data_IF_539616966066
#
_entry.id   IF_539616966066
#
_cell.length_a   1.000
_cell.length_b   1.000
_cell.length_c   1.000
_cell.angle_alpha   90.00
_cell.angle_beta   90.00
_cell.angle_gamma   90.00
#
_symmetry.space_group_name_H-M   'P 1'
#
loop_
_entity.id
_entity.type
_entity.pdbx_description
1 polymer ?
#
# COMPACT_ATOMS: atom_id res chain seq x y z
N UNK A 1 -21.49 -7.76 44.48
CA UNK A 1 -20.50 -8.89 43.57
C UNK A 1 -20.29 -8.60 42.34
N UNK A 2 -21.36 -8.43 41.03
CA UNK A 2 -20.92 -8.49 39.77
C UNK A 2 -20.43 -7.46 39.56
N UNK A 3 -20.77 -5.95 39.62
CA UNK A 3 -20.49 -5.02 39.83
C UNK A 3 -18.93 -4.20 39.64
N UNK A 4 -18.15 -4.78 40.76
CA UNK A 4 -16.70 -4.87 40.92
C UNK A 4 -15.99 -5.54 40.27
N UNK A 5 -15.91 -6.16 39.20
CA UNK A 5 -15.72 -7.03 38.62
C UNK A 5 -15.87 -6.59 36.89
N UNK A 6 -17.01 -6.07 36.56
CA UNK A 6 -17.04 -5.68 35.43
C UNK A 6 -16.48 -3.84 35.72
N UNK A 7 -16.77 -3.33 37.38
CA UNK A 7 -15.91 -1.66 37.42
C UNK A 7 -14.28 -1.97 37.03
N UNK A 8 -13.55 -3.30 37.21
CA UNK A 8 -12.06 -3.71 37.66
C UNK A 8 -11.74 -4.11 35.84
N UNK A 9 -12.92 -4.55 35.23
CA UNK A 9 -12.38 -4.31 33.76
C UNK A 9 -13.05 -3.01 32.70
N UNK A 10 -13.56 -2.55 32.89
CA UNK A 10 -13.49 -1.38 32.61
C UNK A 10 -12.22 -0.39 33.07
N UNK A 11 -12.10 -0.35 34.36
CA UNK A 11 -10.52 0.49 34.24
C UNK A 11 -9.61 -0.28 33.61
N UNK A 12 -9.34 -1.34 33.47
CA UNK A 12 -7.51 -1.87 32.76
C UNK A 12 -8.47 -1.62 31.39
N UNK A 13 -9.61 -1.87 30.85
CA UNK A 13 -9.48 -1.22 29.52
C UNK A 13 -9.68 -0.19 29.49
N UNK A 14 -9.90 0.57 30.16
CA UNK A 14 -9.74 2.19 29.81
C UNK A 14 -8.24 2.54 30.28
N UNK A 15 -7.22 1.97 31.06
CA UNK A 15 -6.13 2.59 31.11
C UNK A 15 -5.29 1.33 29.30
N UNK A 16 -5.45 0.30 29.48
CA UNK A 16 -4.90 -0.29 28.08
C UNK A 16 -5.44 0.26 26.78
N UNK A 17 -6.56 0.39 26.31
CA UNK A 17 -7.32 1.05 24.92
C UNK A 17 -6.50 2.08 24.58
N UNK A 18 -5.97 2.46 25.21
CA UNK A 18 -5.15 4.06 24.51
C UNK A 18 -3.92 3.50 23.62
N UNK A 19 -3.29 2.40 24.38
CA UNK A 19 -2.06 2.00 24.10
C UNK A 19 -2.20 0.89 23.24
N UNK A 20 -3.53 0.31 22.99
CA UNK A 20 -3.33 -1.01 21.88
C UNK A 20 -3.51 -0.33 20.60
N UNK A 21 -4.74 1.32 20.56
CA UNK A 21 -5.42 2.04 19.66
C UNK A 21 -4.02 2.13 19.27
N UNK A 22 -2.60 2.95 19.48
CA UNK A 22 -1.93 3.94 19.32
C UNK A 22 -0.83 2.86 18.56
N UNK A 23 -0.69 1.65 19.15
CA UNK A 23 0.35 0.58 18.58
C UNK A 23 -0.21 0.24 16.87
N UNK A 24 -1.77 -0.01 17.12
CA UNK A 24 -2.39 -0.77 15.88
C UNK A 24 -2.42 0.41 15.16
N UNK A 25 -2.68 1.73 15.06
CA UNK A 25 -2.25 3.21 14.22
C UNK A 25 -0.85 2.94 13.61
N UNK A 26 0.09 2.62 14.70
CA UNK A 26 1.01 2.88 14.25
C UNK A 26 1.63 1.20 13.36
N UNK A 27 1.04 0.68 13.75
CA UNK A 27 1.34 -1.33 12.98
C UNK A 27 0.49 -0.96 11.07
N UNK A 28 -0.11 -0.05 11.34
CA UNK A 28 -0.94 -0.01 10.27
C UNK A 28 -0.41 1.09 9.21
N UNK A 29 0.18 1.93 9.96
CA UNK A 29 0.92 3.38 8.86
C UNK A 29 2.01 2.55 8.46
N UNK A 30 3.33 1.52 9.14
CA UNK A 30 4.16 1.12 8.48
C UNK A 30 3.62 -0.50 7.78
N UNK A 31 2.97 -0.82 8.15
CA UNK A 31 2.15 -1.74 7.59
C UNK A 31 1.74 -1.95 6.17
N UNK A 32 1.12 -0.68 5.68
CA UNK A 32 0.63 0.04 4.65
C UNK A 32 1.68 0.44 3.54
N UNK A 33 2.81 1.15 3.67
CA UNK A 33 4.14 0.84 3.11
C UNK A 33 4.34 -0.54 2.50
N UNK A 34 4.74 -1.11 3.11
CA UNK A 34 5.39 -2.50 2.69
C UNK A 34 4.29 -3.40 1.78
N UNK A 35 2.71 -3.03 1.85
CA UNK A 35 1.72 -3.17 1.22
C UNK A 35 1.91 -2.71 -0.22
N UNK A 36 2.06 -1.77 0.00
CA UNK A 36 2.01 -0.35 -1.59
C UNK A 36 3.24 -0.71 -2.30
N UNK A 37 4.57 -1.10 -1.61
CA UNK A 37 5.90 -1.13 -2.21
C UNK A 37 5.94 -2.44 -3.05
N UNK A 38 5.07 -3.53 -2.28
CA UNK A 38 4.95 -4.81 -2.85
C UNK A 38 3.81 -5.26 -4.52
N UNK A 39 2.44 -4.24 -3.80
CA UNK A 39 1.77 -3.45 -5.38
C UNK A 39 2.62 -2.78 -6.18
N UNK A 40 3.66 -1.90 -6.36
CA UNK A 40 4.26 -1.07 -7.22
C UNK A 40 5.42 -2.31 -8.03
N UNK A 41 5.83 -3.15 -7.14
CA UNK A 41 7.06 -4.12 -7.43
C UNK A 41 6.30 -4.92 -8.51
N UNK A 42 4.76 -5.31 -8.09
CA UNK A 42 4.07 -6.06 -9.59
C UNK A 42 3.87 -5.23 -10.87
N UNK A 43 3.25 -3.92 -10.44
CA UNK A 43 3.35 -3.31 -11.34
C UNK A 43 4.60 -3.07 -12.74
N UNK A 44 5.53 -2.26 -11.33
CA UNK A 44 6.52 -2.50 -12.21
C UNK A 44 7.17 -3.42 -13.48
N UNK A 45 7.17 -4.87 -12.64
CA UNK A 45 7.15 -5.89 -13.20
C UNK A 45 6.87 -6.07 -14.87
N UNK A 46 5.08 -6.11 -14.49
CA UNK A 46 4.15 -6.25 -15.71
C UNK A 46 4.58 -4.51 -16.31
N UNK A 47 5.26 -3.60 -16.21
CA UNK A 47 5.50 -2.52 -17.49
C UNK A 47 6.90 -3.17 -17.79
N UNK A 48 7.80 -3.74 -17.02
CA UNK A 48 8.67 -4.07 -17.82
C UNK A 48 8.99 -5.46 -18.66
N UNK A 49 7.95 -6.13 -18.64
CA UNK A 49 7.60 -7.28 -19.06
C UNK A 49 6.87 -6.92 -20.58
N UNK A 50 5.76 -5.66 -20.49
CA UNK A 50 4.74 -5.36 -21.43
C UNK A 50 6.52 -4.59 -21.90
N UNK A 51 6.97 -3.95 -21.63
CA UNK A 51 8.23 -3.48 -22.48
C UNK A 51 8.93 -4.26 -23.29
N UNK A 52 9.34 -5.06 -22.66
CA UNK A 52 10.31 -6.28 -23.11
C UNK A 52 9.38 -7.34 -24.59
N UNK A 53 8.36 -7.41 -24.18
CA UNK A 53 7.20 -7.81 -25.30
C UNK A 53 6.95 -7.06 -26.72
N UNK A 54 7.22 -5.53 -26.66
CA UNK A 54 7.17 -4.57 -27.28
C UNK A 54 8.06 -4.01 -27.63
N UNK A 55 9.00 -4.19 -28.30
CA UNK A 55 10.44 -3.51 -28.29
C UNK A 55 10.29 -2.67 -29.13
N UNK A 56 9.63 -2.84 -30.22
CA UNK A 56 9.44 -1.48 -31.35
C UNK A 56 8.81 -0.65 -30.80
N UNK A 57 7.50 -0.52 -29.98
CA UNK A 57 6.66 0.21 -29.04
C UNK A 57 6.42 0.05 -27.83
N UNK A 58 7.34 0.47 -27.11
CA UNK A 58 7.52 -0.11 -25.78
C UNK A 58 6.81 1.26 -24.74
N UNK A 59 6.50 2.92 -25.49
CA UNK A 59 6.27 3.40 -24.65
C UNK A 59 4.56 3.56 -24.46
N UNK A 60 4.05 3.24 -25.77
CA UNK A 60 2.28 3.00 -25.79
C UNK A 60 2.10 1.58 -25.15
N UNK A 61 2.94 0.89 -25.22
CA UNK A 61 2.68 -0.79 -24.95
C UNK A 61 2.24 -0.63 -23.33
N UNK A 62 3.30 -0.11 -22.72
CA UNK A 62 3.71 0.12 -21.42
C UNK A 62 2.44 1.17 -20.40
N UNK A 63 1.93 2.18 -21.39
CA UNK A 63 0.91 3.14 -20.83
C UNK A 63 -0.42 2.84 -20.98
N UNK A 64 -0.16 1.82 -22.27
CA UNK A 64 -1.83 1.65 -22.31
C UNK A 64 -1.61 0.24 -21.11
N UNK A 65 -0.86 -0.86 -21.21
CA UNK A 65 -1.24 -1.74 -19.73
C UNK A 65 -1.46 -1.07 -18.56
N UNK A 66 -0.60 -0.27 -18.36
CA UNK A 66 -0.80 0.22 -16.74
C UNK A 66 -2.22 0.93 -16.88
N UNK A 67 -2.59 1.77 -17.64
CA UNK A 67 -3.75 2.26 -17.86
C UNK A 67 -4.81 1.40 -17.51
N UNK A 68 -4.74 -0.42 -18.25
CA UNK A 68 -5.85 -1.21 -18.13
C UNK A 68 -5.47 -1.83 -17.08
N UNK A 69 -5.02 -1.65 -16.03
CA UNK A 69 -4.96 -1.76 -14.73
C UNK A 69 -4.76 -1.08 -13.39
N UNK A 70 -5.67 -0.03 -14.14
CA UNK A 70 -5.99 1.10 -12.69
C UNK A 70 -5.48 2.26 -12.73
N UNK A 71 -4.07 2.23 -13.33
CA UNK A 71 -3.48 3.68 -13.63
C UNK A 71 -3.43 4.47 -14.27
N UNK A 72 -4.45 5.20 -14.28
CA UNK A 72 -4.96 5.99 -15.80
C UNK A 72 -3.90 7.45 -15.68
N UNK A 73 -3.30 8.50 -16.50
CA UNK A 73 -2.47 9.25 -16.72
C UNK A 73 -0.90 9.20 -16.70
N UNK A 74 -0.13 7.69 -16.30
CA UNK A 74 0.77 7.50 -16.33
C UNK A 74 2.04 8.02 -17.28
N UNK A 75 2.91 8.55 -17.31
CA UNK A 75 3.43 9.82 -18.63
C UNK A 75 5.15 8.79 -18.30
N UNK A 76 5.66 9.08 -19.39
CA UNK A 76 6.88 8.15 -19.43
C UNK A 76 7.93 8.90 -19.31
N UNK A 77 8.77 9.29 -17.94
CA UNK A 77 9.86 10.00 -17.79
C UNK A 77 11.10 9.08 -18.47
N UNK A 78 11.41 9.77 -19.09
CA UNK A 78 12.81 8.88 -19.89
C UNK A 78 14.05 9.41 -19.16
N UNK A 79 14.80 8.12 -18.78
CA UNK A 79 16.20 8.49 -17.71
C UNK A 79 17.03 9.97 -17.98
N UNK A 80 17.39 10.51 -17.40
CA UNK A 80 17.84 11.91 -17.75
C UNK A 80 16.73 13.22 -17.92
N UNK A 81 15.61 13.09 -17.73
CA UNK A 81 14.86 14.27 -17.78
C UNK A 81 13.93 14.28 -16.45
N UNK A 82 14.61 15.72 -15.50
CA UNK A 82 14.12 15.84 -14.09
C UNK A 82 12.83 16.87 -15.10
#
# INVERSE_FOLDING_TARGET
MLGDLTANFAVMTALCAPFALALAAFAIDEGSIYVERREAQSLVDLAAITAASNINNIEAAVVTTLGDNGMPGIVIQKAGQT
#
